data_IF_641347789220
#
_entry.id   IF_641347789220
#
_cell.length_a   1.000
_cell.length_b   1.000
_cell.length_c   1.000
_cell.angle_alpha   90.00
_cell.angle_beta   90.00
_cell.angle_gamma   90.00
#
_symmetry.space_group_name_H-M   'P 1'
#
loop_
_entity.id
_entity.type
_entity.pdbx_description
1 polymer ?
#
# COMPACT_ATOMS: atom_id res chain seq x y z
N UNK A 1 -11.53 -5.75 7.14
CA UNK A 1 -11.62 -6.68 5.43
C UNK A 1 -11.21 -5.99 4.19
N UNK A 2 -10.77 -4.46 4.59
CA UNK A 2 -10.98 -3.99 2.95
C UNK A 2 -9.30 -4.44 2.59
N UNK A 3 -8.59 -5.13 2.92
CA UNK A 3 -7.15 -4.97 2.52
C UNK A 3 -7.32 -6.64 2.45
N UNK A 4 -7.97 -7.39 3.12
CA UNK A 4 -8.25 -9.14 3.18
C UNK A 4 -8.24 -10.04 2.12
N UNK A 5 -9.16 -9.49 0.81
CA UNK A 5 -9.48 -10.48 -0.17
C UNK A 5 -8.02 -10.56 -0.96
N UNK A 6 -7.94 -11.41 -1.35
CA UNK A 6 -7.06 -12.07 -2.70
C UNK A 6 -6.53 -11.06 -3.32
N UNK A 7 -5.28 -10.98 -3.58
CA UNK A 7 -4.87 -9.25 -4.35
C UNK A 7 -5.03 -7.98 -4.21
N UNK A 8 -6.08 -7.81 -3.32
CA UNK A 8 -6.11 -6.63 -2.21
C UNK A 8 -4.70 -5.74 -1.76
N UNK A 9 -4.12 -6.25 -1.49
CA UNK A 9 -2.74 -5.96 -0.76
C UNK A 9 -1.76 -6.51 -1.56
N UNK A 10 -1.13 -6.20 -3.14
CA UNK A 10 -0.06 -6.56 -3.23
C UNK A 10 1.07 -5.87 -2.77
N UNK A 11 2.55 -6.71 -2.23
CA UNK A 11 3.45 -6.57 -1.72
C UNK A 11 4.88 -6.82 -2.56
N UNK A 12 5.79 -5.99 -2.61
CA UNK A 12 6.91 -6.90 -3.19
C UNK A 12 7.15 -5.38 -4.51
N UNK A 13 7.98 -5.50 -5.39
CA UNK A 13 8.74 -7.17 -5.48
C UNK A 13 9.48 -7.03 -4.97
N UNK A 14 10.58 -6.25 -4.44
CA UNK A 14 11.42 -5.97 -3.37
C UNK A 14 11.02 -5.52 -1.59
N UNK A 15 11.80 -6.08 -1.22
CA UNK A 15 11.89 -6.10 0.24
C UNK A 15 13.87 -5.19 0.74
N UNK A 16 13.21 -4.49 1.22
CA UNK A 16 14.32 -3.24 1.62
C UNK A 16 14.79 -3.36 3.38
N UNK A 17 16.23 -3.85 3.14
CA UNK A 17 15.91 -3.53 5.22
C UNK A 17 16.69 -2.89 5.48
N UNK A 18 16.22 -1.95 7.14
CA UNK A 18 16.17 -0.99 7.54
C UNK A 18 17.98 -0.44 7.37
N UNK A 19 18.90 -1.30 7.30
CA UNK A 19 20.37 -0.76 7.14
C UNK A 19 20.69 -0.29 6.37
N UNK A 20 20.08 -0.78 4.57
CA UNK A 20 20.14 -0.61 3.21
C UNK A 20 19.46 0.60 3.29
N UNK A 21 17.79 1.11 3.62
CA UNK A 21 17.31 2.03 3.44
C UNK A 21 17.71 3.31 4.36
N UNK A 22 18.23 3.15 5.18
CA UNK A 22 18.28 4.08 6.53
C UNK A 22 16.79 4.55 7.21
N UNK A 23 16.81 5.74 6.72
CA UNK A 23 15.46 6.44 7.67
C UNK A 23 14.17 6.31 6.61
N UNK A 24 13.25 5.47 7.27
CA UNK A 24 12.28 5.24 6.03
C UNK A 24 11.24 6.64 6.51
N UNK A 25 11.51 7.26 7.15
CA UNK A 25 10.52 9.15 7.23
C UNK A 25 10.81 10.17 7.01
N UNK A 26 11.70 9.88 4.84
CA UNK A 26 11.71 10.94 4.65
C UNK A 26 11.43 10.40 3.22
N UNK A 27 10.86 9.83 2.29
CA UNK A 27 10.75 9.00 1.35
C UNK A 27 9.76 9.41 0.34
N UNK A 28 10.06 9.87 -0.73
CA UNK A 28 9.10 10.37 -1.71
C UNK A 28 8.35 9.15 -2.19
N UNK A 29 6.70 9.15 -2.41
CA UNK A 29 6.34 8.05 -2.80
C UNK A 29 5.09 8.73 -3.66
N UNK A 30 5.31 7.89 -4.73
CA UNK A 30 4.45 8.20 -5.98
C UNK A 30 3.60 7.17 -6.48
N UNK A 31 2.14 7.34 -6.75
CA UNK A 31 1.68 6.58 -7.28
C UNK A 31 0.58 7.07 -9.07
N UNK A 32 1.11 6.12 -9.56
CA UNK A 32 0.40 6.58 -11.03
C UNK A 32 -1.07 5.19 -10.93
N UNK A 33 -2.06 5.88 -11.68
CA UNK A 33 -3.54 5.00 -12.82
C UNK A 33 -2.63 5.32 -13.98
N UNK A 34 -2.43 4.06 -14.73
CA UNK A 34 -1.98 4.41 -16.18
C UNK A 34 -0.84 5.28 -16.17
N UNK A 35 -1.01 6.82 -16.82
CA UNK A 35 -0.12 7.30 -17.13
C UNK A 35 -0.19 8.60 -16.35
N UNK A 36 -1.41 8.66 -15.20
CA UNK A 36 -1.84 9.50 -14.40
C UNK A 36 -1.18 9.39 -13.49
N UNK A 37 -0.55 10.33 -12.76
CA UNK A 37 -0.24 10.81 -11.38
C UNK A 37 -1.45 10.86 -10.47
N UNK A 38 -1.62 10.04 -9.48
CA UNK A 38 -2.92 10.20 -8.61
C UNK A 38 -2.19 10.74 -6.93
N UNK A 39 -0.89 9.95 -6.70
CA UNK A 39 -0.39 10.40 -5.19
C UNK A 39 0.83 10.82 -5.72
N UNK A 40 1.89 12.47 -5.07
CA UNK A 40 2.45 12.66 -4.79
C UNK A 40 2.79 12.84 -3.41
N UNK A 41 3.70 11.97 -2.65
CA UNK A 41 3.72 12.82 -1.70
C UNK A 41 5.09 12.30 -0.89
N UNK A 42 5.43 12.39 0.58
CA UNK A 42 6.35 11.82 1.19
C UNK A 42 5.90 10.95 2.24
N UNK A 43 7.08 10.09 2.78
CA UNK A 43 6.77 9.75 4.10
C UNK A 43 7.05 10.20 5.68
N UNK A 44 7.63 11.57 5.09
CA UNK A 44 7.40 12.92 6.57
C UNK A 44 6.08 12.86 6.26
N UNK A 45 4.85 13.26 5.98
CA UNK A 45 3.77 13.27 5.23
C UNK A 45 2.67 12.80 6.90
N UNK A 46 3.31 11.13 7.40
CA UNK A 46 2.85 10.61 8.02
C UNK A 46 2.34 10.99 9.06
N UNK A 47 1.04 10.49 9.78
CA UNK A 47 0.59 11.52 11.16
C UNK A 47 1.41 10.87 12.40
N UNK A 48 1.68 9.36 12.54
CA UNK A 48 2.12 8.70 13.10
C UNK A 48 3.45 8.30 12.59
N UNK A 49 4.61 8.25 12.87
CA UNK A 49 6.07 7.67 11.60
C UNK A 49 6.30 6.30 12.56
N UNK A 50 6.76 5.24 11.72
CA UNK A 50 6.84 4.15 12.02
C UNK A 50 7.09 3.48 13.39
N UNK A 51 8.26 4.31 13.90
CA UNK A 51 8.54 4.00 15.42
C UNK A 51 7.56 4.02 16.37
N UNK A 52 6.32 5.20 16.43
CA UNK A 52 5.31 5.31 17.35
C UNK A 52 4.71 4.16 16.76
N UNK A 53 4.25 3.92 15.55
CA UNK A 53 2.87 3.09 15.54
C UNK A 53 3.92 1.22 16.15
N UNK A 54 4.90 1.18 15.87
CA UNK A 54 5.61 0.13 16.35
C UNK A 54 5.14 0.25 17.91
N UNK A 55 5.70 1.14 18.24
CA UNK A 55 5.53 1.19 19.89
C UNK A 55 4.03 1.23 20.81
N UNK A 56 2.96 2.00 19.82
CA UNK A 56 1.68 1.96 19.98
C UNK A 56 0.87 0.08 19.59
N UNK A 57 1.63 -0.42 19.29
CA UNK A 57 0.67 -1.80 18.49
C UNK A 57 1.67 -2.47 19.46
N UNK A 58 2.92 -3.27 20.38
CA UNK A 58 3.46 -3.50 21.08
C UNK A 58 2.81 -3.61 22.48
N UNK A 59 2.22 -2.66 22.70
CA UNK A 59 1.23 -2.49 23.93
C UNK A 59 0.04 -3.38 24.30
N UNK A 60 -0.31 -3.76 23.13
CA UNK A 60 -1.69 -4.77 22.58
C UNK A 60 -1.39 -6.00 22.49
N UNK A 61 -0.65 -6.24 21.53
CA UNK A 61 0.31 -7.58 20.99
C UNK A 61 1.32 -7.62 20.42
N UNK A 62 2.13 -9.03 20.83
CA UNK A 62 3.36 -8.95 20.31
C UNK A 62 3.59 -8.72 18.69
N UNK A 63 4.58 -8.08 17.95
CA UNK A 63 4.81 -8.07 16.42
C UNK A 63 5.87 -9.54 16.59
N UNK A 64 5.61 -10.30 15.50
CA UNK A 64 5.87 -11.42 15.03
C UNK A 64 6.92 -11.22 14.17
N UNK A 65 8.11 -12.00 13.63
CA UNK A 65 8.81 -11.55 12.73
C UNK A 65 7.73 -11.63 11.44
N UNK A 66 8.03 -11.07 10.17
CA UNK A 66 7.26 -10.66 9.15
C UNK A 66 5.68 -10.23 9.32
N UNK A 67 6.11 -9.86 10.25
CA UNK A 67 4.32 -8.84 10.53
C UNK A 67 4.34 -7.50 9.56
N UNK A 68 3.58 -7.12 8.75
CA UNK A 68 2.97 -6.28 7.70
C UNK A 68 2.71 -5.42 8.76
N UNK A 69 3.03 -3.87 8.17
CA UNK A 69 1.75 -2.36 9.26
C UNK A 69 1.73 -2.25 7.64
N UNK A 70 0.53 -1.84 7.59
CA UNK A 70 0.29 -1.00 6.86
C UNK A 70 -0.36 0.33 7.68
N UNK A 71 0.75 1.47 6.80
CA UNK A 71 1.02 2.44 7.59
C UNK A 71 -0.05 3.95 7.01
N UNK A 72 -1.15 3.65 6.10
CA UNK A 72 -1.96 4.46 5.53
C UNK A 72 -1.83 4.69 4.36
N UNK A 73 -2.46 6.22 3.57
CA UNK A 73 -2.30 6.20 2.28
C UNK A 73 -2.02 7.86 2.67
N UNK A 74 -1.21 8.54 1.46
CA UNK A 74 -1.82 9.75 1.19
C UNK A 74 -2.62 10.53 0.22
N UNK A 75 -3.04 11.76 0.50
CA UNK A 75 -3.87 12.26 -0.73
C UNK A 75 -3.86 11.73 -1.94
N UNK A 76 -5.14 11.76 -2.75
CA UNK A 76 -5.39 11.43 -4.20
C UNK A 76 -6.17 9.94 -4.50
N UNK A 77 -6.55 9.31 -3.18
CA UNK A 77 -7.23 8.11 -3.23
C UNK A 77 -8.66 7.96 -3.95
N UNK A 78 -8.81 7.77 -5.30
CA UNK A 78 -9.68 7.58 -5.86
C UNK A 78 -11.35 7.85 -5.36
N UNK A 79 -11.73 7.48 -4.14
CA UNK A 79 -12.90 7.67 -3.56
C UNK A 79 -13.35 8.69 -3.20
N UNK A 80 -11.80 9.78 -2.96
CA UNK A 80 -12.14 10.82 -2.55
C UNK A 80 -12.07 12.46 -3.77
N UNK A 81 -12.21 12.02 -5.20
CA UNK A 81 -12.15 12.68 -6.05
C UNK A 81 -13.97 12.95 -6.42
N UNK A 82 -14.24 14.09 -6.43
CA UNK A 82 -15.56 14.58 -6.90
C UNK A 82 -15.53 14.96 -8.65
N UNK A 83 -16.33 13.71 -9.68
CA UNK A 83 -16.60 12.46 -9.03
C UNK A 83 -15.66 11.41 -8.89
N UNK A 84 -16.02 10.34 -7.87
CA UNK A 84 -14.97 9.86 -7.70
C UNK A 84 -14.84 8.73 -8.88
N UNK A 85 -13.13 8.14 -8.86
CA UNK A 85 -12.45 7.82 -9.66
C UNK A 85 -11.58 6.50 -9.43
N UNK A 86 -12.85 5.80 -9.30
CA UNK A 86 -12.74 3.99 -9.11
C UNK A 86 -11.63 3.62 -10.34
N UNK A 87 -10.88 2.07 -9.68
CA UNK A 87 -10.15 1.78 -10.72
C UNK A 87 -11.01 0.57 -11.59
N UNK A 88 -10.53 0.46 -12.87
CA UNK A 88 -11.10 -0.32 -14.14
C UNK A 88 -10.78 -1.54 -14.22
N UNK A 89 -11.19 -2.45 -15.30
CA UNK A 89 -10.40 -3.68 -15.68
C UNK A 89 -9.73 -2.58 -16.56
N UNK A 90 -8.32 -3.45 -16.58
CA UNK A 90 -7.17 -3.16 -17.84
C UNK A 90 -6.51 -1.74 -17.24
N UNK A 91 -6.95 -1.43 -16.24
CA UNK A 91 -5.98 -0.39 -15.52
C UNK A 91 -4.50 -0.63 -14.83
N UNK A 92 -3.39 -0.36 -15.04
CA UNK A 92 -2.48 -0.51 -14.25
C UNK A 92 -2.00 0.59 -13.18
N UNK A 93 -1.83 0.17 -12.04
CA UNK A 93 -1.54 0.86 -11.05
C UNK A 93 0.19 0.88 -10.59
N UNK A 94 0.93 1.89 -10.59
CA UNK A 94 2.27 2.35 -10.44
C UNK A 94 2.60 2.75 -9.29
N UNK A 95 2.95 2.29 -7.88
CA UNK A 95 3.83 2.93 -6.70
C UNK A 95 5.10 2.79 -7.03
N UNK A 96 6.00 3.98 -6.48
CA UNK A 96 7.15 4.31 -6.99
C UNK A 96 7.83 4.80 -5.27
N UNK A 97 8.43 4.20 -4.44
CA UNK A 97 8.88 4.93 -3.34
C UNK A 97 10.37 4.56 -3.49
N UNK A 98 11.03 6.07 -3.30
CA UNK A 98 12.39 6.20 -2.99
C UNK A 98 13.07 5.24 -2.47
N UNK A 99 14.28 4.93 -2.56
CA UNK A 99 15.08 3.93 -2.15
C UNK A 99 15.32 2.61 -1.74
N UNK A 100 13.30 1.91 -2.38
CA UNK A 100 12.87 1.13 -2.64
C UNK A 100 12.86 0.56 -3.98
N UNK A 101 12.20 1.08 -5.06
CA UNK A 101 11.63 0.52 -6.07
C UNK A 101 10.48 0.87 -6.55
N UNK A 102 9.65 -0.05 -7.74
CA UNK A 102 8.75 0.11 -8.23
C UNK A 102 7.70 -1.14 -7.84
N UNK A 103 6.48 -0.88 -7.53
CA UNK A 103 5.49 -1.82 -7.74
C UNK A 103 4.64 -1.70 -8.80
N UNK A 104 4.10 -2.54 -9.75
CA UNK A 104 3.13 -2.34 -10.83
C UNK A 104 2.14 -3.36 -10.94
N UNK A 105 0.97 -3.30 -10.94
CA UNK A 105 0.25 -4.47 -10.70
C UNK A 105 -0.77 -4.13 -11.90
N UNK A 106 -2.12 -5.03 -12.89
CA UNK A 106 -2.85 -4.40 -13.48
C UNK A 106 -3.67 -4.86 -12.49
N UNK A 107 -4.97 -4.02 -13.23
CA UNK A 107 -6.10 -4.19 -12.42
C UNK A 107 -6.96 -5.58 -13.20
N UNK A 108 -7.60 -6.24 -12.64
CA UNK A 108 -8.58 -7.14 -13.14
C UNK A 108 -10.27 -7.40 -12.71
N UNK A 109 -11.04 -7.17 -13.10
CA UNK A 109 -12.22 -7.50 -12.61
C UNK A 109 -12.30 -8.92 -11.96
N UNK A 110 -12.44 -8.92 -11.13
CA UNK A 110 -12.50 -10.50 -10.48
C UNK A 110 -14.46 -11.16 -10.53
N UNK A 111 -13.52 -12.83 -11.08
CA UNK A 111 -15.09 -13.44 -11.32
C UNK A 111 -16.01 -13.37 -9.78
N UNK A 112 -17.68 -13.73 -10.12
CA UNK A 112 -17.84 -14.18 -9.19
C UNK A 112 -16.99 -15.28 -8.11
N UNK A 113 -17.44 -14.80 -6.98
CA UNK A 113 -16.35 -15.91 -6.05
C UNK A 113 -17.28 -16.95 -6.11
N UNK A 114 -16.20 -18.11 -6.13
CA UNK A 114 -16.69 -19.63 -6.15
C UNK A 114 -17.33 -19.42 -4.87
N UNK A 115 -18.01 -20.55 -4.73
CA UNK A 115 -18.78 -20.37 -2.92
C UNK A 115 -17.62 -21.71 -2.75
N UNK A 116 -16.90 -21.21 -1.42
CA UNK A 116 -16.19 -22.01 -0.58
C UNK A 116 -16.94 -23.52 -0.08
N UNK A 117 -16.92 -24.72 -0.93
CA UNK A 117 -17.29 -25.41 -0.74
C UNK A 117 -17.09 -25.96 1.10
N UNK A 118 -17.60 -25.75 1.99
CA UNK A 118 -17.54 -26.30 3.35
C UNK A 118 -17.94 -27.75 3.24
N UNK A 119 -16.78 -28.26 3.22
CA UNK A 119 -16.64 -30.13 3.26
C UNK A 119 -16.71 -30.24 4.70
#
# INVERSE_FOLDING_TARGET
MGKSFDSYAPCGPELVTGDELGDPGQLAIRTWVNEELRQDSTTADLIFGCAAMIEYLTTAFPLEPGTVIATGTPAGVGAAFDPPRWLKDGDVVRIAIEGIGELRNPVVQGGPAEPVGLG
#
